data_IF_365680860380
#
_entry.id   IF_365680860380
#
_cell.length_a   1.000
_cell.length_b   1.000
_cell.length_c   1.000
_cell.angle_alpha   90.00
_cell.angle_beta   90.00
_cell.angle_gamma   90.00
#
_symmetry.space_group_name_H-M   'P 1'
#
loop_
_entity.id
_entity.type
_entity.pdbx_description
1 polymer ?
#
# COMPACT_ATOMS: atom_id res chain seq x y z
N UNK A 1 32.81 -31.03 -48.30
CA UNK A 1 32.64 -29.98 -47.06
C UNK A 1 33.80 -29.53 -46.42
N UNK A 2 34.26 -28.07 -46.62
CA UNK A 2 35.39 -27.78 -46.20
C UNK A 2 35.98 -27.87 -44.50
N UNK A 3 36.83 -28.47 -44.14
CA UNK A 3 37.65 -28.78 -43.23
C UNK A 3 37.56 -27.22 -42.29
N UNK A 4 37.66 -25.99 -43.23
CA UNK A 4 37.83 -24.53 -42.53
C UNK A 4 36.39 -24.42 -42.14
N UNK A 5 35.47 -24.55 -42.15
CA UNK A 5 33.76 -24.36 -41.86
C UNK A 5 33.21 -25.44 -40.78
N UNK A 6 34.15 -26.37 -40.68
CA UNK A 6 33.51 -27.23 -39.24
C UNK A 6 34.68 -26.69 -38.05
N UNK A 7 35.58 -26.09 -38.14
CA UNK A 7 36.76 -25.06 -37.19
C UNK A 7 36.06 -24.03 -36.69
N UNK A 8 35.41 -23.37 -37.39
CA UNK A 8 34.82 -21.82 -37.43
C UNK A 8 33.32 -21.89 -36.45
N UNK A 9 32.94 -23.48 -36.81
CA UNK A 9 31.34 -23.62 -35.94
C UNK A 9 31.99 -24.26 -34.72
N UNK A 10 32.88 -24.71 -34.10
CA UNK A 10 33.08 -25.66 -32.78
C UNK A 10 33.86 -24.14 -32.31
N UNK A 11 34.70 -23.08 -32.81
CA UNK A 11 34.76 -21.96 -31.87
C UNK A 11 33.51 -21.29 -31.58
N UNK A 12 32.58 -20.92 -32.27
CA UNK A 12 31.39 -20.75 -31.82
C UNK A 12 30.64 -21.07 -30.46
N UNK A 13 30.82 -22.40 -30.54
CA UNK A 13 30.02 -23.27 -29.78
C UNK A 13 30.49 -23.32 -28.11
N UNK A 14 31.96 -23.31 -28.21
CA UNK A 14 32.74 -22.98 -26.94
C UNK A 14 32.66 -21.72 -26.41
N UNK A 15 32.28 -21.13 -26.99
CA UNK A 15 32.13 -19.57 -26.43
C UNK A 15 30.47 -19.45 -25.88
N UNK A 16 29.87 -19.93 -25.90
CA UNK A 16 28.37 -20.63 -25.20
C UNK A 16 28.16 -20.69 -23.96
N UNK A 17 29.25 -21.59 -23.75
CA UNK A 17 29.23 -22.60 -22.55
C UNK A 17 30.36 -22.39 -21.50
N UNK A 18 30.64 -21.02 -21.39
CA UNK A 18 31.33 -20.19 -19.98
C UNK A 18 30.85 -19.23 -19.47
N UNK A 19 29.13 -19.32 -19.54
CA UNK A 19 28.81 -18.29 -18.73
C UNK A 19 27.24 -18.73 -17.99
N UNK A 20 27.44 -20.17 -17.62
CA UNK A 20 26.96 -20.39 -16.75
C UNK A 20 27.62 -21.27 -15.95
N UNK A 21 27.58 -20.13 -14.65
CA UNK A 21 28.50 -20.54 -13.25
C UNK A 21 29.24 -19.52 -12.36
N UNK A 22 29.34 -18.67 -12.96
CA UNK A 22 30.15 -17.52 -12.17
C UNK A 22 28.59 -16.73 -11.25
N UNK A 23 28.45 -17.02 -10.07
CA UNK A 23 27.53 -15.75 -9.18
C UNK A 23 28.31 -14.38 -9.70
N UNK A 24 27.34 -13.54 -9.36
CA UNK A 24 27.60 -11.93 -9.88
C UNK A 24 28.82 -11.39 -8.71
N UNK A 25 29.83 -11.55 -8.50
CA UNK A 25 30.73 -11.02 -7.48
C UNK A 25 30.65 -9.56 -8.22
N UNK A 26 30.80 -8.73 -6.95
CA UNK A 26 30.35 -6.87 -7.00
C UNK A 26 31.91 -6.44 -8.28
N UNK A 27 31.58 -5.50 -8.82
CA UNK A 27 32.57 -5.28 -9.54
C UNK A 27 33.42 -4.08 -8.88
N UNK A 28 33.11 -3.50 -7.91
CA UNK A 28 33.72 -2.19 -7.17
C UNK A 28 34.24 -2.95 -6.08
N UNK A 29 35.82 -2.46 -6.01
CA UNK A 29 36.48 -2.74 -4.76
C UNK A 29 36.59 -1.67 -3.63
N UNK A 30 35.73 -0.69 -4.27
CA UNK A 30 35.71 0.53 -3.17
C UNK A 30 34.37 0.53 -1.96
N UNK A 31 34.75 0.38 -1.01
CA UNK A 31 34.19 0.10 0.31
C UNK A 31 33.16 1.21 0.54
N UNK A 32 33.47 2.83 -0.08
CA UNK A 32 32.93 3.70 0.29
C UNK A 32 31.90 4.17 -0.84
N UNK A 33 31.76 3.57 -2.13
CA UNK A 33 30.98 3.32 -3.42
C UNK A 33 29.87 2.26 -2.89
N UNK A 34 30.57 0.76 -2.78
CA UNK A 34 29.78 0.29 -2.15
C UNK A 34 28.55 0.80 -1.39
N UNK A 35 28.85 1.32 0.04
CA UNK A 35 28.64 1.84 0.68
C UNK A 35 26.98 2.58 0.53
N UNK A 36 27.53 3.87 -0.50
CA UNK A 36 26.20 4.54 -0.85
C UNK A 36 25.26 3.82 -2.07
N UNK A 37 25.86 2.79 -2.75
CA UNK A 37 25.19 2.17 -3.97
C UNK A 37 24.09 1.13 -2.86
N UNK A 38 24.50 0.37 -1.85
CA UNK A 38 23.98 0.11 -0.87
C UNK A 38 22.68 1.05 -0.58
N UNK A 39 23.40 2.15 0.28
CA UNK A 39 22.33 2.37 0.56
C UNK A 39 20.87 3.05 -0.29
N UNK A 40 21.35 3.63 -1.84
CA UNK A 40 20.47 4.14 -2.82
C UNK A 40 19.52 2.49 -3.04
N UNK A 41 20.08 1.52 -2.93
CA UNK A 41 19.24 0.35 -3.78
C UNK A 41 18.76 -0.18 -2.43
N UNK A 42 18.89 -0.01 -1.58
CA UNK A 42 18.00 -0.88 -0.20
C UNK A 42 17.01 0.70 -0.04
N UNK A 43 16.77 2.03 -0.33
CA UNK A 43 16.01 2.80 -0.30
C UNK A 43 15.01 2.28 -1.47
N UNK A 44 15.61 1.87 -2.54
CA UNK A 44 14.62 1.74 -3.66
C UNK A 44 14.06 0.07 -3.54
N UNK A 45 14.61 -0.70 -2.89
CA UNK A 45 14.15 -1.45 -2.49
C UNK A 45 13.18 -2.41 -1.38
N UNK A 46 13.12 -0.91 -0.67
CA UNK A 46 12.48 -1.72 0.46
C UNK A 46 10.95 -1.76 0.14
N UNK A 47 10.32 -0.80 -0.39
CA UNK A 47 9.34 -0.86 -0.65
C UNK A 47 8.69 -2.23 -2.05
N UNK A 48 9.74 -2.60 -2.00
CA UNK A 48 9.42 -4.19 -2.94
C UNK A 48 9.58 -5.25 -1.91
N UNK A 49 10.72 -5.52 -1.10
CA UNK A 49 10.90 -6.11 -0.16
C UNK A 49 9.31 -6.11 0.92
N UNK A 50 8.94 -5.29 1.26
CA UNK A 50 7.84 -5.20 2.22
C UNK A 50 6.68 -5.89 1.50
N UNK A 51 6.41 -5.14 -0.24
CA UNK A 51 5.92 -6.30 -1.19
C UNK A 51 5.39 -7.61 -0.95
N UNK A 52 6.80 -8.13 -1.47
CA UNK A 52 7.04 -9.58 -1.19
C UNK A 52 6.72 -10.47 -0.70
N UNK A 53 7.09 -9.47 0.90
CA UNK A 53 6.71 -10.13 2.34
C UNK A 53 5.59 -10.85 2.31
N UNK A 54 4.67 -9.84 1.62
CA UNK A 54 2.91 -9.82 1.78
C UNK A 54 2.78 -10.49 1.00
N UNK A 55 3.40 -10.51 -0.17
CA UNK A 55 2.78 -11.69 -1.17
C UNK A 55 2.76 -13.11 -0.56
N UNK A 56 3.98 -13.44 -0.20
CA UNK A 56 4.66 -14.50 0.38
C UNK A 56 3.36 -15.10 1.14
N UNK A 57 3.24 -14.12 2.32
CA UNK A 57 2.52 -14.58 3.59
C UNK A 57 0.88 -15.30 2.88
N UNK A 58 0.09 -13.89 2.11
CA UNK A 58 -1.17 -13.99 1.34
C UNK A 58 -1.15 -14.94 -0.12
N UNK A 59 0.01 -15.38 -0.74
CA UNK A 59 -0.65 -16.03 -2.19
C UNK A 59 0.31 -17.21 -1.91
N UNK A 60 1.47 -17.31 -1.91
CA UNK A 60 2.58 -17.95 -1.84
C UNK A 60 2.51 -19.06 -1.15
N UNK A 61 2.41 -18.79 0.33
CA UNK A 61 2.71 -20.35 0.98
C UNK A 61 1.13 -20.50 0.71
N UNK A 62 -0.02 -19.68 0.93
CA UNK A 62 -1.45 -20.68 0.82
C UNK A 62 -1.41 -20.84 -0.51
N UNK A 63 -0.96 -21.15 -1.31
CA UNK A 63 -0.98 -21.01 -3.00
C UNK A 63 -2.77 -19.99 -3.35
N UNK A 64 -2.98 -19.22 -2.99
CA UNK A 64 -4.24 -18.77 -3.13
C UNK A 64 -3.81 -17.23 -4.29
N UNK A 65 -2.95 -17.21 -5.24
CA UNK A 65 -3.45 -16.29 -6.57
C UNK A 65 -4.15 -16.87 -6.95
N UNK A 66 -4.71 -15.78 -7.78
CA UNK A 66 -5.88 -15.44 -8.59
C UNK A 66 -7.02 -15.95 -7.95
N UNK A 67 -7.07 -15.62 -6.74
CA UNK A 67 -8.16 -15.74 -5.71
C UNK A 67 -8.84 -14.33 -4.94
N UNK A 68 -10.12 -13.49 -4.99
CA UNK A 68 -10.11 -13.18 -3.89
C UNK A 68 -10.14 -13.52 -2.07
N UNK A 69 -9.57 -13.31 -1.05
CA UNK A 69 -9.82 -13.10 0.40
C UNK A 69 -10.47 -12.12 0.71
N UNK A 70 -11.70 -12.69 1.07
CA UNK A 70 -12.71 -11.22 1.71
C UNK A 70 -11.90 -10.95 3.26
N UNK A 71 -12.14 -10.11 3.67
CA UNK A 71 -12.87 -9.74 5.34
C UNK A 71 -13.83 -10.07 5.57
N UNK A 72 -14.03 -10.71 6.83
CA UNK A 72 -15.06 -11.13 7.90
C UNK A 72 -16.59 -10.02 8.18
N UNK A 73 -15.38 -8.44 8.00
CA UNK A 73 -16.22 -7.18 8.63
C UNK A 73 -15.08 -6.48 8.61
N UNK A 74 -15.43 -5.57 9.70
CA UNK A 74 -14.39 -3.88 9.77
C UNK A 74 -13.46 -5.07 10.36
N UNK A 75 -12.56 -3.88 10.61
CA UNK A 75 -11.26 -4.22 11.72
C UNK A 75 -11.58 -3.94 12.55
N UNK A 76 -11.07 -4.56 13.79
CA UNK A 76 -11.49 -4.20 15.08
C UNK A 76 -9.66 -3.87 16.18
N UNK A 77 -10.26 -4.13 17.33
CA UNK A 77 -9.40 -4.05 18.20
C UNK A 77 -7.96 -5.36 18.15
N UNK A 78 -8.51 -6.37 17.92
CA UNK A 78 -8.33 -7.55 18.15
C UNK A 78 -7.61 -7.55 16.72
N UNK A 79 -7.03 -6.90 15.79
CA UNK A 79 -6.36 -6.55 14.19
C UNK A 79 -4.89 -6.12 14.58
N UNK A 80 -3.88 -6.64 14.85
CA UNK A 80 -2.98 -5.96 15.33
C UNK A 80 -1.65 -6.75 14.27
N UNK A 81 -1.89 -6.97 12.91
CA UNK A 81 -0.94 -7.18 11.86
C UNK A 81 -0.37 -6.13 11.17
N UNK A 82 -1.24 -5.06 11.04
CA UNK A 82 -0.82 -3.66 10.24
C UNK A 82 -1.13 -2.51 11.07
N UNK A 83 -0.57 -1.37 11.84
CA UNK A 83 -0.71 0.02 12.14
C UNK A 83 -1.79 0.85 11.82
N UNK A 84 -2.53 1.63 12.48
CA UNK A 84 -3.65 2.45 12.22
C UNK A 84 -4.48 1.35 10.95
N UNK A 85 -5.10 0.33 11.56
CA UNK A 85 -6.01 -0.64 11.06
C UNK A 85 -7.37 0.62 10.71
N UNK A 86 -7.96 0.28 8.91
CA UNK A 86 -9.07 0.72 8.70
C UNK A 86 -10.61 0.35 8.94
N UNK A 87 -11.46 1.05 9.76
CA UNK A 87 -12.52 0.69 10.42
C UNK A 87 -13.47 1.59 9.76
N UNK A 88 -14.02 2.06 8.64
CA UNK A 88 -14.23 2.36 7.70
C UNK A 88 -15.12 1.61 6.61
N UNK A 89 -14.22 0.69 5.83
CA UNK A 89 -14.51 0.02 4.87
C UNK A 89 -14.41 -1.23 4.87
N UNK A 90 -14.92 -2.52 4.11
CA UNK A 90 -14.90 -3.94 4.29
C UNK A 90 -13.68 -4.58 3.44
N UNK A 91 -12.79 -5.30 3.20
CA UNK A 91 -12.18 -5.55 2.17
C UNK A 91 -12.09 -6.66 1.95
N UNK A 92 -11.23 -6.85 0.68
CA UNK A 92 -11.15 -8.04 -0.63
C UNK A 92 -9.78 -8.09 -1.04
N UNK A 93 -9.23 -8.89 -1.09
CA UNK A 93 -7.73 -8.78 -1.68
C UNK A 93 -7.44 -9.96 -2.32
N UNK A 94 -7.12 -9.40 -3.56
CA UNK A 94 -6.30 -10.53 -4.18
C UNK A 94 -4.59 -10.41 -4.91
N UNK A 95 -4.47 -11.27 -4.78
CA UNK A 95 -2.63 -11.67 -5.67
C UNK A 95 -3.04 -12.19 -7.43
N UNK A 96 -2.39 -11.38 -8.09
CA UNK A 96 -2.78 -11.64 -9.46
C UNK A 96 -1.47 -12.28 -9.79
N UNK A 97 -1.35 -13.43 -10.46
CA UNK A 97 -0.40 -13.93 -10.88
C UNK A 97 -0.48 -13.67 -12.99
N UNK A 98 0.31 -12.76 -13.40
CA UNK A 98 0.11 -12.79 -14.58
C UNK A 98 1.14 -13.49 -15.66
N UNK A 99 1.60 -14.40 -14.89
CA UNK A 99 2.55 -14.91 -15.44
C UNK A 99 2.18 -15.87 -17.26
N UNK A 100 1.00 -16.27 -16.84
CA UNK A 100 0.66 -17.75 -17.64
C UNK A 100 -0.17 -17.01 -18.74
N UNK A 101 -0.49 -15.77 -18.35
CA UNK A 101 -2.02 -15.37 -19.22
C UNK A 101 -2.14 -13.71 -18.55
N UNK A 102 -3.29 -13.42 -18.69
CA UNK A 102 -4.11 -12.02 -18.25
C UNK A 102 -4.91 -12.51 -17.89
N UNK A 103 -5.55 -11.84 -16.18
CA UNK A 103 -6.51 -12.35 -15.78
C UNK A 103 -7.95 -11.07 -15.79
N UNK A 104 -9.12 -11.55 -16.06
CA UNK A 104 -10.36 -10.72 -15.67
C UNK A 104 -10.51 -11.04 -14.33
N UNK A 105 -11.29 -9.23 -13.93
CA UNK A 105 -11.80 -9.17 -12.92
C UNK A 105 -13.39 -8.95 -13.52
N UNK A 106 -14.38 -9.04 -12.64
CA UNK A 106 -15.69 -8.94 -13.14
C UNK A 106 -16.41 -8.68 -11.16
N UNK A 107 -16.97 -7.06 -11.33
CA UNK A 107 -17.54 -6.78 -10.41
C UNK A 107 -19.21 -6.38 -10.71
N UNK A 108 -20.07 -6.79 -9.90
CA UNK A 108 -21.08 -6.28 -9.76
C UNK A 108 -21.52 -4.59 -9.65
N UNK A 109 -22.47 -4.36 -10.38
CA UNK A 109 -22.98 -2.69 -9.97
C UNK A 109 -23.15 -2.47 -8.42
N UNK A 110 -22.28 -1.59 -8.07
CA UNK A 110 -22.20 -0.85 -6.44
C UNK A 110 -22.75 0.58 -6.60
N UNK A 111 -23.68 0.95 -6.70
CA UNK A 111 -24.32 2.43 -6.57
C UNK A 111 -24.38 2.99 -5.53
N UNK A 112 -24.95 2.39 -4.39
CA UNK A 112 -25.43 3.36 -3.17
C UNK A 112 -24.69 3.67 -2.29
N UNK A 113 -22.89 3.31 -2.45
CA UNK A 113 -22.02 3.61 -1.72
C UNK A 113 -20.44 3.47 -2.50
N UNK A 114 -19.68 4.31 -1.61
CA UNK A 114 -18.40 4.35 -1.78
C UNK A 114 -17.89 3.02 -2.10
N UNK A 115 -16.99 2.77 -3.31
CA UNK A 115 -16.10 1.32 -3.55
C UNK A 115 -14.84 1.75 -4.20
N UNK A 116 -13.68 0.93 -4.07
CA UNK A 116 -13.03 1.07 -4.92
C UNK A 116 -11.78 -0.38 -5.05
N UNK A 117 -11.42 -0.65 -6.39
CA UNK A 117 -10.65 -1.71 -6.46
C UNK A 117 -9.23 -0.75 -6.99
N UNK A 118 -8.09 -1.23 -5.96
CA UNK A 118 -7.04 -0.18 -6.36
C UNK A 118 -5.51 -1.50 -6.83
N UNK A 119 -5.40 -1.23 -8.10
CA UNK A 119 -4.14 -1.91 -8.18
C UNK A 119 -2.98 -1.41 -8.18
N UNK A 120 -2.04 -2.50 -7.23
CA UNK A 120 -0.68 -2.25 -6.77
C UNK A 120 0.33 -3.23 -7.40
N UNK A 121 1.09 -2.50 -8.13
CA UNK A 121 2.35 -3.64 -9.27
C UNK A 121 3.29 -3.67 -7.62
N UNK A 122 4.72 -4.86 -8.30
CA UNK A 122 5.52 -4.82 -7.27
C UNK A 122 6.31 -4.15 -6.96
N UNK A 123 6.58 -2.92 -7.49
CA UNK A 123 7.54 -1.25 -7.31
C UNK A 123 6.45 -0.66 -6.22
N UNK A 124 5.06 -1.23 -5.88
CA UNK A 124 4.35 -0.92 -4.97
C UNK A 124 3.59 0.69 -5.97
N UNK A 125 3.54 0.68 -6.76
CA UNK A 125 2.56 1.89 -7.54
C UNK A 125 1.41 1.63 -7.53
N UNK A 126 0.72 2.77 -7.41
CA UNK A 126 -0.97 2.30 -7.57
C UNK A 126 -0.80 3.11 -8.73
N UNK A 127 -1.32 1.21 -10.30
CA UNK A 127 -1.35 2.10 -11.38
C UNK A 127 -2.62 1.95 -11.63
N UNK A 128 -3.54 1.49 -11.17
CA UNK A 128 -4.62 1.34 -12.07
C UNK A 128 -6.04 1.69 -10.61
N UNK A 129 -6.82 2.25 -11.04
CA UNK A 129 -7.99 2.27 -10.08
C UNK A 129 -9.39 1.90 -10.93
N UNK A 130 -10.20 1.00 -10.12
CA UNK A 130 -11.80 1.26 -10.78
C UNK A 130 -12.79 1.64 -9.42
N UNK A 131 -13.74 1.77 -9.66
CA UNK A 131 -14.94 2.44 -8.22
C UNK A 131 -14.96 3.52 -8.88
N UNK A 132 -16.01 3.97 -7.45
CA UNK A 132 -16.63 5.53 -7.50
C UNK A 132 -16.19 6.33 -8.27
N UNK A 133 -14.54 7.25 -7.91
CA UNK A 133 -14.14 8.20 -8.10
C UNK A 133 -13.89 7.62 -10.07
N UNK A 134 -13.19 6.86 -10.53
CA UNK A 134 -12.70 6.14 -11.68
C UNK A 134 -13.75 5.54 -12.85
N UNK A 135 -14.59 4.25 -12.39
CA UNK A 135 -15.00 3.75 -13.62
C UNK A 135 -16.91 4.14 -13.44
N UNK A 136 -17.34 4.53 -12.58
CA UNK A 136 -18.73 4.75 -11.85
C UNK A 136 -19.29 3.27 -10.77
N UNK A 137 -20.12 3.28 -11.01
CA UNK A 137 -21.03 3.01 -10.32
C UNK A 137 -21.72 1.11 -10.70
N UNK A 138 -21.56 1.32 -12.06
CA UNK A 138 -22.33 -0.38 -13.06
C UNK A 138 -20.96 -1.31 -12.50
N UNK A 139 -21.80 -2.32 -12.79
CA UNK A 139 -21.01 -3.70 -13.29
C UNK A 139 -19.72 -3.48 -14.40
N UNK A 140 -18.78 -4.06 -14.27
CA UNK A 140 -17.14 -4.22 -14.95
C UNK A 140 -17.42 -5.00 -15.19
N UNK A 141 -16.10 -5.84 -16.33
CA UNK A 141 -15.37 -6.65 -16.80
C UNK A 141 -13.88 -6.11 -17.00
N UNK A 142 -12.78 -6.40 -16.12
CA UNK A 142 -11.64 -5.46 -16.53
C UNK A 142 -10.30 -6.92 -16.89
N UNK A 143 -9.78 -6.22 -17.19
CA UNK A 143 -8.59 -7.38 -18.23
C UNK A 143 -7.35 -6.66 -17.69
N UNK A 144 -7.07 -7.46 -16.97
CA UNK A 144 -5.50 -6.98 -16.37
C UNK A 144 -4.08 -7.71 -16.48
N UNK A 145 -3.39 -7.07 -17.70
CA UNK A 145 -2.54 -7.86 -18.23
C UNK A 145 -0.75 -7.49 -18.00
N UNK A 146 -0.38 -8.36 -17.38
CA UNK A 146 1.35 -7.85 -17.37
C UNK A 146 2.62 -7.09 -18.40
N UNK A 147 3.30 -6.78 -18.13
CA UNK A 147 4.47 -6.44 -19.03
C UNK A 147 4.71 -7.17 -20.21
N UNK A 148 4.46 -6.57 -21.57
CA UNK A 148 4.54 -7.46 -23.26
C UNK A 148 3.33 -8.20 -23.13
N UNK A 149 2.37 -8.08 -22.44
CA UNK A 149 1.30 -9.22 -22.88
C UNK A 149 0.33 -8.51 -24.63
N UNK A 150 0.66 -9.32 -25.73
CA UNK A 150 0.34 -9.36 -26.72
C UNK A 150 -1.18 -10.16 -26.81
N UNK A 151 -2.39 -9.71 -26.45
CA UNK A 151 -3.63 -10.27 -26.58
C UNK A 151 -4.81 -9.25 -26.94
N UNK A 152 -5.01 -10.27 -28.01
CA UNK A 152 -6.38 -9.51 -28.47
C UNK A 152 -7.41 -8.99 -27.43
N UNK A 153 -8.05 -8.24 -27.19
CA UNK A 153 -8.92 -7.77 -26.22
C UNK A 153 -10.36 -7.88 -26.61
N UNK A 154 -11.29 -8.98 -26.05
CA UNK A 154 -12.77 -8.96 -26.28
C UNK A 154 -13.35 -7.76 -25.91
N UNK A 155 -13.91 -7.52 -27.44
CA UNK A 155 -15.44 -6.88 -27.07
C UNK A 155 -15.94 -6.21 -25.96
N UNK A 156 -16.32 -7.08 -25.14
CA UNK A 156 -16.91 -7.54 -23.83
C UNK A 156 -16.01 -7.03 -22.73
N UNK A 157 -15.06 -6.49 -23.11
CA UNK A 157 -13.82 -5.48 -21.92
C UNK A 157 -14.24 -4.42 -21.57
N UNK A 158 -14.56 -3.89 -20.49
CA UNK A 158 -14.97 -2.63 -20.41
C UNK A 158 -13.72 -1.70 -20.35
N UNK A 159 -12.03 -2.11 -19.22
CA UNK A 159 -11.31 -1.12 -19.69
C UNK A 159 -9.80 -2.40 -19.49
N UNK A 160 -8.58 -2.22 -19.62
CA UNK A 160 -7.60 -2.81 -19.63
C UNK A 160 -6.74 -2.42 -18.63
N UNK A 161 -6.45 -2.87 -17.78
CA UNK A 161 -5.03 -2.72 -16.91
C UNK A 161 -3.81 -3.25 -17.32
N UNK A 162 -3.01 -2.68 -17.56
CA UNK A 162 -1.46 -2.86 -18.10
C UNK A 162 -0.44 -2.49 -16.63
N UNK A 163 0.00 -3.97 -16.21
CA UNK A 163 1.22 -3.74 -15.17
C UNK A 163 2.68 -3.65 -15.49
N UNK A 164 3.48 -2.75 -15.62
CA UNK A 164 4.76 -2.97 -15.28
C UNK A 164 5.57 -4.62 -14.77
N UNK A 165 5.11 -5.44 -13.84
CA UNK A 165 5.22 -6.41 -13.68
C UNK A 165 4.16 -7.88 -13.38
N UNK A 166 4.66 -8.83 -13.23
CA UNK A 166 3.94 -10.00 -13.13
C UNK A 166 3.25 -10.21 -12.40
N UNK A 167 3.29 -9.52 -11.46
CA UNK A 167 2.14 -9.96 -9.69
C UNK A 167 1.79 -8.47 -9.60
N UNK A 168 0.59 -8.45 -9.46
CA UNK A 168 -0.62 -7.18 -8.78
C UNK A 168 -1.37 -7.52 -7.39
N UNK A 169 -0.96 -6.80 -6.76
CA UNK A 169 -1.90 -6.81 -5.67
C UNK A 169 -3.16 -6.26 -6.32
N UNK A 170 -4.82 -6.84 -6.42
CA UNK A 170 -6.01 -6.40 -6.54
C UNK A 170 -6.44 -6.02 -4.86
N UNK A 171 -6.10 -4.62 -4.58
CA UNK A 171 -7.21 -4.48 -3.21
C UNK A 171 -8.29 -3.92 -3.14
N UNK A 172 -9.86 -4.73 -3.31
CA UNK A 172 -10.96 -4.04 -3.11
C UNK A 172 -11.73 -3.21 -1.34
N UNK A 173 -12.29 -2.03 -1.63
CA UNK A 173 -12.48 -1.45 -0.49
C UNK A 173 -14.09 -1.10 -0.88
N UNK A 174 -14.86 -1.76 0.25
CA UNK A 174 -16.07 -1.17 0.26
C UNK A 174 -16.68 -0.41 1.46
N UNK A 175 -16.95 0.98 1.30
CA UNK A 175 -17.61 1.45 2.41
C UNK A 175 -19.01 1.00 2.95
N UNK A 176 -18.88 0.95 4.45
CA UNK A 176 -20.31 0.68 5.23
C UNK A 176 -20.81 1.44 6.36
N UNK A 177 -21.73 1.49 6.70
CA UNK A 177 -22.32 2.29 7.48
C UNK A 177 -22.86 1.09 8.84
N UNK A 178 -21.72 0.84 10.21
CA UNK A 178 -22.26 -0.23 10.97
C UNK A 178 -23.78 0.28 11.84
N UNK A 179 -24.47 1.01 12.01
CA UNK A 179 -25.63 1.55 11.92
C UNK A 179 -26.76 1.32 11.33
N UNK A 180 -26.37 0.40 10.38
CA UNK A 180 -27.79 0.24 9.44
C UNK A 180 -27.87 -1.36 9.93
N UNK A 181 -28.71 -1.51 9.63
CA UNK A 181 -29.08 -2.80 10.23
C UNK A 181 -29.23 -4.01 8.89
N UNK A 182 -28.01 -5.43 8.91
CA UNK A 182 -27.85 -6.13 7.32
C UNK A 182 -27.02 -5.74 6.70
N UNK A 183 -26.43 -4.49 6.82
CA UNK A 183 -25.41 -3.36 5.86
C UNK A 183 -24.20 -4.63 5.83
N UNK A 184 -23.81 -5.45 6.63
CA UNK A 184 -22.67 -6.46 6.73
C UNK A 184 -22.85 -7.77 5.32
N UNK A 185 -24.06 -8.16 5.42
CA UNK A 185 -24.64 -8.86 4.91
C UNK A 185 -24.94 -8.93 3.37
N UNK A 186 -25.16 -7.30 3.37
CA UNK A 186 -25.30 -6.65 1.76
C UNK A 186 -23.74 -6.66 1.66
N UNK A 187 -22.86 -6.49 1.96
CA UNK A 187 -21.61 -6.01 1.32
C UNK A 187 -20.80 -7.63 1.32
N UNK A 188 -21.24 -8.51 1.64
CA UNK A 188 -21.32 -9.88 1.37
C UNK A 188 -21.85 -10.59 0.50
N UNK A 189 -22.72 -10.29 0.02
CA UNK A 189 -23.20 -10.46 -0.87
C UNK A 189 -22.66 -9.52 -2.21
N UNK A 190 -22.24 -9.16 -2.03
CA UNK A 190 -21.66 -7.93 -3.17
C UNK A 190 -19.89 -8.64 -3.66
N UNK A 191 -19.29 -9.08 -2.04
CA UNK A 191 -17.99 -9.44 -2.00
C UNK A 191 -18.12 -10.80 -3.04
N UNK A 192 -19.33 -11.39 -2.99
CA UNK A 192 -19.46 -12.54 -3.33
C UNK A 192 -19.54 -13.00 -4.97
N UNK A 193 -19.84 -11.69 -5.28
CA UNK A 193 -20.57 -11.80 -6.45
C UNK A 193 -18.93 -11.36 -7.59
N UNK A 194 -17.54 -11.26 -6.62
CA UNK A 194 -16.38 -10.85 -7.68
C UNK A 194 -16.04 -11.91 -8.01
N UNK A 195 -15.87 -12.14 -9.56
CA UNK A 195 -15.19 -12.91 -10.04
C UNK A 195 -14.34 -12.93 -10.49
N UNK A 196 -13.02 -13.56 -10.35
CA UNK A 196 -11.59 -13.54 -10.85
C UNK A 196 -11.33 -15.10 -11.83
N UNK A 197 -10.93 -15.03 -12.87
CA UNK A 197 -10.80 -16.10 -13.60
C UNK A 197 -9.32 -15.49 -15.05
N UNK A 198 -8.92 -16.59 -15.37
CA UNK A 198 -8.14 -16.85 -16.94
C UNK A 198 -8.59 -16.25 -17.92
N UNK A 199 -7.85 -15.05 -18.56
CA UNK A 199 -9.10 -14.51 -19.74
C UNK A 199 -9.09 -16.47 -20.84
N UNK A 200 -8.20 -17.13 -20.66
CA UNK A 200 -8.78 -18.03 -21.75
C UNK A 200 -9.82 -19.04 -21.28
N UNK A 201 -10.07 -18.75 -19.76
CA UNK A 201 -11.80 -19.32 -19.31
C UNK A 201 -12.82 -18.60 -19.67
N UNK A 202 -12.72 -17.24 -19.66
CA UNK A 202 -13.60 -16.28 -19.52
C UNK A 202 -13.98 -16.41 -21.64
N UNK A 203 -12.84 -16.95 -22.49
CA UNK A 203 -13.35 -16.79 -23.72
C UNK A 203 -13.97 -18.54 -24.13
N UNK A 204 -13.97 -19.52 -22.58
CA UNK A 204 -14.79 -20.49 -23.00
C UNK A 204 -13.67 -21.64 -23.50
N UNK A 205 -12.06 -21.68 -22.92
CA UNK A 205 -11.41 -22.23 -23.27
C UNK A 205 -10.78 -22.98 -22.06
N UNK A 206 -9.98 -23.86 -21.69
CA UNK A 206 -9.19 -24.49 -20.81
C UNK A 206 -8.16 -23.39 -20.34
N UNK A 207 -8.07 -23.38 -18.98
CA UNK A 207 -7.21 -21.96 -18.58
C UNK A 207 -5.62 -22.88 -18.67
N UNK A 208 -5.26 -22.29 -18.90
CA UNK A 208 -3.66 -22.14 -19.10
C UNK A 208 -2.90 -22.54 -17.71
N UNK A 209 -2.04 -23.39 -17.57
CA UNK A 209 -1.18 -24.18 -16.43
C UNK A 209 -0.68 -22.96 -15.60
N UNK A 210 -0.93 -22.81 -14.53
CA UNK A 210 0.10 -21.91 -13.97
C UNK A 210 0.85 -22.10 -13.72
N UNK A 211 2.23 -21.03 -13.89
CA UNK A 211 3.01 -21.22 -13.24
C UNK A 211 3.52 -21.49 -11.87
N UNK A 212 4.66 -22.39 -11.47
CA UNK A 212 5.37 -22.92 -10.42
C UNK A 212 5.29 -21.66 -9.85
N UNK A 213 5.64 -21.84 -8.41
CA UNK A 213 6.11 -20.95 -7.30
C UNK A 213 6.94 -21.62 -6.49
N UNK A 214 6.95 -23.18 -6.69
CA UNK A 214 8.53 -23.62 -5.72
C UNK A 214 9.79 -22.98 -5.77
N UNK A 215 9.96 -22.00 -7.00
CA UNK A 215 11.03 -21.24 -7.56
C UNK A 215 11.42 -19.95 -6.77
N UNK A 216 10.42 -19.87 -6.00
CA UNK A 216 10.56 -18.68 -5.10
C UNK A 216 11.33 -18.49 -4.04
N UNK A 217 11.84 -17.23 -3.95
CA UNK A 217 12.97 -17.39 -2.64
C UNK A 217 11.93 -17.52 -1.35
N UNK A 218 12.58 -18.46 -0.46
CA UNK A 218 11.62 -18.19 0.50
C UNK A 218 12.07 -17.29 1.41
N UNK A 219 11.00 -16.16 2.04
CA UNK A 219 11.52 -14.87 2.92
C UNK A 219 11.90 -15.15 4.32
N UNK A 220 13.12 -14.32 4.49
CA UNK A 220 13.81 -14.32 5.63
C UNK A 220 13.76 -13.12 6.40
N UNK A 221 13.28 -12.24 7.47
CA UNK A 221 13.28 -11.21 7.97
C UNK A 221 14.67 -10.78 7.90
N UNK A 222 15.54 -11.30 8.23
CA UNK A 222 16.96 -11.18 8.73
C UNK A 222 17.74 -11.28 7.27
N UNK A 223 17.36 -11.91 6.75
CA UNK A 223 18.02 -11.91 4.90
C UNK A 223 17.53 -10.45 4.24
N UNK A 224 16.23 -10.16 4.47
CA UNK A 224 15.90 -8.68 3.74
C UNK A 224 16.64 -7.63 4.21
N UNK A 225 16.76 -7.90 6.13
CA UNK A 225 17.42 -6.29 6.35
C UNK A 225 19.31 -6.85 6.71
N UNK A 226 19.57 -7.48 5.42
CA UNK A 226 21.42 -7.82 5.79
C UNK A 226 21.79 -7.80 3.69
N UNK A 227 22.91 -7.79 3.79
CA UNK A 227 23.05 -8.14 1.94
C UNK A 227 22.43 -9.16 1.49
N UNK A 228 21.64 -9.84 2.14
CA UNK A 228 20.81 -10.50 1.51
C UNK A 228 19.66 -10.20 0.72
N UNK A 229 19.40 -8.84 1.03
CA UNK A 229 18.44 -8.25 0.35
C UNK A 229 18.71 -8.44 -1.16
N UNK A 230 19.82 -8.30 -1.39
CA UNK A 230 19.99 -8.04 -3.59
C UNK A 230 19.41 -9.54 -3.82
N UNK A 231 19.97 -10.55 -3.13
CA UNK A 231 18.89 -11.87 -3.75
C UNK A 231 17.35 -11.48 -3.90
N UNK A 232 16.35 -11.20 -2.89
CA UNK A 232 15.12 -10.98 -3.27
C UNK A 232 15.27 -9.80 -3.87
N UNK A 233 15.44 -9.09 -3.64
CA UNK A 233 15.69 -7.71 -5.33
C UNK A 233 15.98 -8.08 -6.93
N UNK A 234 17.33 -8.90 -7.11
CA UNK A 234 17.38 -9.44 -8.33
C UNK A 234 16.36 -10.69 -8.68
N UNK A 235 15.61 -11.43 -7.57
CA UNK A 235 14.36 -11.92 -7.95
C UNK A 235 13.59 -11.62 -8.86
N UNK A 236 12.99 -9.86 -8.37
CA UNK A 236 11.73 -9.33 -7.99
C UNK A 236 12.02 -8.30 -9.62
N UNK A 237 13.30 -7.92 -9.61
CA UNK A 237 13.98 -7.39 -11.11
C UNK A 237 13.31 -8.29 -12.04
N UNK A 238 13.93 -9.59 -12.00
CA UNK A 238 13.31 -10.58 -12.82
C UNK A 238 11.90 -10.66 -13.29
N UNK A 239 10.80 -10.13 -12.00
CA UNK A 239 9.58 -10.28 -12.63
C UNK A 239 8.83 -8.76 -13.17
N UNK A 240 9.41 -8.37 -13.42
CA UNK A 240 9.35 -6.48 -13.75
C UNK A 240 9.94 -6.26 -14.86
N UNK A 241 9.61 -5.24 -15.84
CA UNK A 241 10.32 -4.42 -16.73
C UNK A 241 10.70 -3.23 -16.24
N UNK A 242 11.96 -2.69 -16.29
CA UNK A 242 12.71 -2.04 -16.14
C UNK A 242 12.37 -1.09 -16.97
N UNK A 243 11.61 0.41 -15.56
CA UNK A 243 11.26 1.04 -16.14
C UNK A 243 12.72 1.70 -17.33
N UNK A 244 12.32 3.02 -18.37
CA UNK A 244 13.56 3.64 -18.94
C UNK A 244 14.54 4.61 -18.27
N UNK A 245 13.42 5.39 -17.30
CA UNK A 245 14.07 5.64 -16.33
C UNK A 245 15.23 5.45 -15.31
N UNK A 246 15.08 4.35 -15.01
CA UNK A 246 15.45 3.62 -13.88
C UNK A 246 16.96 2.62 -14.11
N UNK A 247 16.73 2.57 -15.88
CA UNK A 247 18.16 1.89 -16.34
C UNK A 247 19.39 1.98 -15.82
N UNK A 248 19.85 3.74 -15.78
CA UNK A 248 20.93 3.89 -15.44
C UNK A 248 21.06 3.40 -13.54
N UNK A 249 20.05 3.74 -12.78
CA UNK A 249 20.16 3.21 -11.73
C UNK A 249 20.32 2.02 -11.63
N UNK A 250 19.97 1.19 -12.05
CA UNK A 250 19.98 -0.20 -12.04
C UNK A 250 21.58 -0.72 -12.45
N UNK A 251 21.59 -0.40 -13.56
CA UNK A 251 23.09 -0.03 -13.86
C UNK A 251 24.64 0.14 -12.47
N UNK A 252 23.94 1.22 -12.12
CA UNK A 252 24.66 1.59 -11.29
C UNK A 252 25.15 0.85 -9.92
N UNK A 253 23.32 -0.14 -9.19
CA UNK A 253 23.19 -1.32 -8.70
C UNK A 253 23.85 -2.44 -8.79
N UNK A 254 24.38 -2.59 -10.07
CA UNK A 254 24.87 -3.92 -10.35
C UNK A 254 26.89 -3.91 -10.21
N UNK A 255 26.67 -2.71 -9.71
CA UNK A 255 28.34 -2.43 -9.14
C UNK A 255 28.89 -3.58 -7.60
N UNK A 256 27.49 -3.44 -7.44
CA UNK A 256 27.18 -4.72 -6.05
C UNK A 256 26.37 -5.82 -6.34
N UNK A 257 26.42 -6.34 -7.41
CA UNK A 257 25.64 -7.46 -7.62
C UNK A 257 24.17 -7.92 -7.71
N UNK A 258 23.33 -6.33 -8.21
CA UNK A 258 22.31 -5.72 -8.41
C UNK A 258 21.58 -5.81 -9.66
N UNK A 259 20.93 -6.70 -10.28
CA UNK A 259 20.28 -7.26 -11.69
C UNK A 259 19.49 -8.28 -11.66
N UNK A 260 18.22 -7.82 -13.24
CA UNK A 260 17.38 -8.71 -13.61
C UNK A 260 17.34 -10.32 -13.36
N UNK A 261 17.29 -11.38 -12.34
CA UNK A 261 17.31 -12.60 -12.19
C UNK A 261 18.93 -12.95 -12.46
N UNK A 262 19.84 -12.40 -11.72
CA UNK A 262 21.16 -12.30 -11.34
C UNK A 262 21.66 -13.35 -10.39
N UNK A 263 22.22 -14.57 -10.10
CA UNK A 263 22.75 -14.85 -9.14
C UNK A 263 23.08 -14.49 -8.16
N UNK A 264 23.02 -14.50 -6.54
CA UNK A 264 23.86 -13.49 -5.51
C UNK A 264 23.95 -14.64 -4.54
N UNK A 265 25.20 -14.83 -4.38
CA UNK A 265 25.38 -15.75 -2.77
C UNK A 265 26.26 -14.94 -1.89
N UNK A 266 26.12 -14.60 -0.83
CA UNK A 266 26.46 -13.90 0.26
C UNK A 266 27.78 -14.41 0.61
N UNK A 267 28.14 -15.61 0.35
CA UNK A 267 29.27 -16.22 0.89
C UNK A 267 30.51 -15.82 -0.38
N UNK A 268 30.01 -14.88 -1.13
CA UNK A 268 30.72 -14.39 -2.76
C UNK A 268 31.67 -13.39 -1.95
N UNK A 269 30.98 -12.52 -0.74
CA UNK A 269 31.35 -11.35 -0.73
C UNK A 269 32.83 -11.30 -0.01
N UNK A 270 33.11 -10.37 -0.57
CA UNK A 270 34.92 -10.63 0.51
C UNK A 270 34.42 -9.67 1.63
N UNK A 271 34.54 -9.95 2.68
CA UNK A 271 34.35 -9.26 4.05
C UNK A 271 33.95 -7.77 4.45
N UNK A 272 34.67 -6.65 3.11
CA UNK A 272 34.63 -5.70 3.59
C UNK A 272 33.53 -4.79 2.69
N UNK A 273 33.66 -5.76 1.66
CA UNK A 273 32.43 -5.26 0.79
C UNK A 273 31.10 -5.71 1.46
N UNK A 274 31.57 -6.62 1.92
CA UNK A 274 30.02 -7.40 3.23
C UNK A 274 29.75 -5.95 3.93
N UNK A 275 30.58 -5.52 4.59
CA UNK A 275 30.55 -4.34 5.82
C UNK A 275 29.50 -3.23 5.38
N UNK A 276 30.32 -2.94 4.31
CA UNK A 276 30.04 -1.57 3.30
C UNK A 276 28.72 -1.68 3.07
N UNK A 277 28.10 -2.65 2.30
CA UNK A 277 26.77 -2.90 1.80
C UNK A 277 25.64 -2.73 2.96
N UNK A 278 25.99 -3.63 4.42
CA UNK A 278 25.81 -3.71 5.45
C UNK A 278 25.49 -1.90 6.20
N UNK A 279 26.67 -1.50 6.48
CA UNK A 279 26.43 0.35 6.64
C UNK A 279 25.66 0.89 5.70
N UNK A 280 25.20 0.41 4.85
CA UNK A 280 24.65 1.41 3.42
C UNK A 280 23.04 1.17 3.87
N UNK A 281 22.91 -0.12 4.01
CA UNK A 281 21.56 -0.65 4.56
C UNK A 281 20.96 0.12 6.23
N UNK A 282 22.42 0.13 7.07
CA UNK A 282 21.95 1.24 8.19
C UNK A 282 21.41 2.01 7.78
N UNK A 283 22.57 2.97 6.76
CA UNK A 283 21.77 4.28 6.25
C UNK A 283 20.60 4.80 5.88
N UNK A 284 20.57 3.90 4.75
CA UNK A 284 19.06 3.59 4.74
C UNK A 284 17.60 3.61 5.32
N UNK A 285 17.77 3.02 6.14
CA UNK A 285 17.18 2.73 7.49
C UNK A 285 17.03 3.84 8.32
N UNK A 286 18.32 4.87 8.61
CA UNK A 286 18.18 6.19 9.28
C UNK A 286 16.70 7.40 8.60
N UNK A 287 17.00 6.87 7.08
CA UNK A 287 16.22 7.84 6.44
C UNK A 287 14.82 7.28 6.49
N UNK A 288 14.35 6.11 6.21
CA UNK A 288 13.18 5.69 6.15
C UNK A 288 12.21 5.44 7.55
N UNK A 289 13.39 5.41 8.34
CA UNK A 289 12.72 5.57 9.73
C UNK A 289 12.42 7.22 10.21
N UNK A 290 12.51 8.24 9.51
CA UNK A 290 11.83 9.72 9.80
C UNK A 290 11.08 10.33 8.75
N UNK A 291 10.37 9.70 8.65
CA UNK A 291 8.68 10.03 8.28
C UNK A 291 8.30 11.16 8.02
N UNK A 292 7.82 11.59 9.24
CA UNK A 292 7.46 13.33 9.62
C UNK A 292 8.37 14.27 8.76
N UNK A 293 9.38 14.10 8.37
CA UNK A 293 10.02 14.93 7.47
C UNK A 293 10.16 15.23 6.09
N UNK A 294 9.35 13.98 5.73
CA UNK A 294 9.75 13.30 4.33
C UNK A 294 8.22 13.51 3.78
N UNK A 295 7.44 13.28 4.74
CA UNK A 295 5.67 13.01 4.29
C UNK A 295 4.74 14.28 3.98
N UNK A 296 5.19 14.69 5.13
CA UNK A 296 3.97 16.29 5.52
C UNK A 296 4.40 17.33 5.91
N UNK A 297 3.66 18.32 5.86
CA UNK A 297 4.22 19.16 7.13
C UNK A 297 2.91 19.45 8.81
N UNK A 298 3.41 19.71 9.16
CA UNK A 298 2.46 20.14 10.52
C UNK A 298 1.83 21.47 10.57
N UNK A 299 0.62 21.36 10.93
CA UNK A 299 -0.19 22.18 10.90
C UNK A 299 -1.33 22.33 11.63
N UNK A 300 -1.83 23.22 12.96
CA UNK A 300 -2.61 23.12 13.72
C UNK A 300 -3.14 21.73 14.83
N UNK A 301 -2.19 20.96 14.84
CA UNK A 301 -1.60 19.37 15.00
C UNK A 301 -1.78 18.70 14.75
N UNK A 302 -2.45 18.79 13.28
CA UNK A 302 -2.35 18.05 12.17
C UNK A 302 -1.32 17.86 11.16
N UNK A 303 -0.97 16.65 11.06
CA UNK A 303 0.50 16.26 10.04
C UNK A 303 -0.36 16.21 8.71
N UNK A 304 -0.29 17.13 8.07
CA UNK A 304 -0.90 17.15 6.43
C UNK A 304 -0.09 16.42 5.53
N UNK A 305 -0.13 15.00 5.19
CA UNK A 305 0.59 14.17 4.01
C UNK A 305 0.41 14.76 3.04
N UNK A 306 1.73 14.72 2.01
CA UNK A 306 1.74 14.87 0.74
C UNK A 306 1.87 14.26 -0.07
N UNK A 307 1.79 13.84 -1.41
CA UNK A 307 1.31 12.72 -2.16
C UNK A 307 2.43 11.74 -1.91
N UNK A 308 2.48 10.67 -1.25
CA UNK A 308 2.96 9.71 -0.98
C UNK A 308 3.12 8.39 -1.88
N UNK A 309 1.56 8.31 -2.05
CA UNK A 309 1.55 7.02 -2.61
C UNK A 309 0.76 7.42 -4.30
N UNK A 310 0.96 6.60 -5.35
CA UNK A 310 0.55 7.29 -6.57
C UNK A 310 1.24 5.97 -7.83
N UNK A 311 0.89 6.69 -8.91
CA UNK A 311 1.30 5.77 -9.94
C UNK A 311 2.37 6.09 -10.34
N UNK A 312 3.11 5.51 -11.30
CA UNK A 312 4.77 5.19 -11.85
C UNK A 312 5.03 6.66 -12.20
N UNK A 313 4.37 7.77 -12.69
CA UNK A 313 4.94 9.19 -13.17
C UNK A 313 4.40 10.10 -12.03
N UNK A 314 3.96 9.79 -11.09
CA UNK A 314 3.42 11.04 -9.64
C UNK A 314 4.98 10.35 -8.82
N UNK A 315 5.18 9.14 -9.02
CA UNK A 315 6.36 8.62 -7.59
C UNK A 315 7.68 8.45 -8.54
N UNK A 316 7.72 9.12 -9.42
CA UNK A 316 9.05 8.66 -10.37
C UNK A 316 10.47 9.42 -9.07
N UNK A 317 11.79 8.60 -9.13
CA UNK A 317 12.57 9.42 -8.39
C UNK A 317 12.24 9.68 -6.73
N UNK A 318 11.06 9.75 -6.56
CA UNK A 318 11.03 9.76 -4.96
C UNK A 318 10.81 8.46 -3.96
N UNK A 319 12.15 7.71 -4.06
CA UNK A 319 12.39 6.70 -3.91
C UNK A 319 12.33 6.61 -2.18
N UNK A 320 13.07 7.75 -1.62
CA UNK A 320 12.82 8.09 0.24
C UNK A 320 11.39 8.41 0.36
N UNK A 321 11.00 8.78 -0.23
CA UNK A 321 9.28 8.80 0.16
C UNK A 321 8.25 7.63 0.08
N UNK A 322 8.73 7.13 -0.94
CA UNK A 322 8.30 5.85 -1.27
C UNK A 322 8.50 5.02 -0.14
N UNK A 323 9.84 4.76 0.24
CA UNK A 323 10.15 4.19 1.47
C UNK A 323 9.83 3.92 2.44
N UNK A 324 9.84 5.25 3.09
CA UNK A 324 9.41 5.90 4.32
C UNK A 324 7.39 5.51 4.52
N UNK A 325 7.02 5.77 3.22
CA UNK A 325 5.58 5.66 2.72
C UNK A 325 5.04 4.23 3.38
N UNK A 326 6.13 2.96 2.72
CA UNK A 326 6.12 1.69 2.98
C UNK A 326 6.42 1.21 4.45
N UNK A 327 7.03 1.77 4.79
CA UNK A 327 7.45 2.02 6.51
C UNK A 327 6.17 2.18 7.30
N UNK A 328 5.69 3.16 6.93
CA UNK A 328 4.27 3.72 7.64
C UNK A 328 3.21 2.54 7.61
N UNK A 329 2.76 2.31 6.16
CA UNK A 329 2.05 1.55 5.84
C UNK A 329 1.63 1.56 4.50
N UNK A 330 1.99 0.01 3.96
CA UNK A 330 1.71 -0.33 2.46
C UNK A 330 0.24 -0.16 2.15
N UNK A 331 0.01 -0.43 0.71
CA UNK A 331 -1.39 -0.28 -0.25
C UNK A 331 -1.86 1.63 1.03
N UNK A 332 -1.62 2.78 1.00
CA UNK A 332 -2.02 3.62 1.51
C UNK A 332 -2.66 3.98 -0.16
N UNK A 333 -4.07 4.85 -0.50
CA UNK A 333 -4.57 5.52 -1.54
C UNK A 333 -3.99 6.52 -2.09
N UNK A 334 -4.34 6.64 -3.11
CA UNK A 334 -3.51 8.16 -3.98
C UNK A 334 -4.11 9.18 -3.59
N UNK A 335 -3.99 10.21 -3.36
CA UNK A 335 -4.20 11.50 -2.36
C UNK A 335 -5.66 11.83 -2.88
N UNK A 336 -6.26 11.56 -4.20
CA UNK A 336 -7.20 11.63 -5.12
C UNK A 336 -8.15 10.68 -4.60
N UNK A 337 -7.82 9.48 -4.44
CA UNK A 337 -8.64 8.73 -3.54
C UNK A 337 -8.81 9.03 -2.55
N UNK A 338 -8.01 8.73 -1.47
CA UNK A 338 -8.17 9.07 -0.10
C UNK A 338 -6.67 10.17 0.64
N UNK A 339 -7.80 11.00 1.53
CA UNK A 339 -6.42 11.92 1.94
C UNK A 339 -6.90 11.55 3.76
N UNK A 340 -5.40 11.80 4.84
CA UNK A 340 -5.32 10.99 5.72
C UNK A 340 -4.46 12.09 6.53
N UNK A 341 -4.79 13.14 6.85
CA UNK A 341 -4.21 13.71 7.89
C UNK A 341 -4.07 13.12 9.28
N UNK A 342 -3.01 13.23 10.17
CA UNK A 342 -3.29 12.28 11.25
C UNK A 342 -2.60 13.31 12.25
N UNK A 343 -3.30 13.48 13.44
CA UNK A 343 -2.81 14.10 14.46
C UNK A 343 -2.56 13.55 16.29
N UNK A 344 -1.20 13.89 16.47
CA UNK A 344 -0.03 13.63 17.66
C UNK A 344 -0.57 14.59 18.73
N UNK A 345 -0.80 15.34 18.52
CA UNK A 345 -1.13 16.69 19.50
C UNK A 345 -2.40 17.89 18.86
N UNK A 346 -2.49 18.39 20.20
CA UNK A 346 -3.91 19.30 20.37
C UNK A 346 -3.36 20.88 19.38
N UNK A 347 -4.19 21.73 19.67
CA UNK A 347 -3.89 22.96 19.24
C UNK A 347 -2.73 23.89 19.66
N UNK A 348 -2.24 23.40 20.80
CA UNK A 348 -1.34 24.07 21.54
C UNK A 348 0.19 23.60 21.23
N UNK A 349 0.16 22.29 20.70
CA UNK A 349 1.21 21.14 20.30
C UNK A 349 1.91 20.11 21.17
N UNK A 350 0.86 19.88 22.06
CA UNK A 350 0.74 18.60 23.23
C UNK A 350 0.42 17.28 22.97
N UNK A 351 0.80 16.70 23.25
CA UNK A 351 0.53 15.16 23.05
C UNK A 351 -0.99 15.17 23.55
N UNK A 352 -1.43 14.25 22.68
CA UNK A 352 -3.15 13.98 23.27
C UNK A 352 -2.83 12.70 24.52
N UNK A 353 -3.41 12.79 25.86
CA UNK A 353 -3.68 11.94 26.85
C UNK A 353 -4.74 11.67 27.20
N UNK A 354 -6.11 10.96 26.98
CA UNK A 354 -7.23 10.59 27.49
C UNK A 354 -7.36 10.30 29.01
N UNK A 355 -6.01 9.88 29.70
CA UNK A 355 -5.89 9.85 31.01
C UNK A 355 -6.18 11.18 31.98
N UNK A 356 -6.14 11.70 31.28
CA UNK A 356 -6.03 13.67 32.08
C UNK A 356 -6.61 14.58 31.19
N UNK A 357 -6.92 14.82 30.55
CA UNK A 357 -7.53 15.55 29.54
C UNK A 357 -9.07 15.03 28.27
N UNK A 358 -10.13 15.77 28.33
CA UNK A 358 -10.64 15.40 27.44
C UNK A 358 -10.64 16.65 26.46
N UNK A 359 -11.29 16.53 25.20
CA UNK A 359 -11.05 16.91 23.97
C UNK A 359 -11.61 17.56 23.10
N UNK A 360 -11.85 18.12 21.93
CA UNK A 360 -12.97 18.84 21.66
C UNK A 360 -12.68 19.12 20.21
N UNK A 361 -12.98 18.33 18.80
CA UNK A 361 -12.89 19.12 17.28
C UNK A 361 -14.02 20.05 17.10
N UNK A 362 -13.67 20.93 17.08
CA UNK A 362 -15.14 22.03 16.52
C UNK A 362 -15.03 22.05 15.36
N UNK A 363 -15.85 21.84 14.55
CA UNK A 363 -16.28 22.07 12.85
C UNK A 363 -17.04 23.22 12.50
N UNK A 364 -16.43 24.94 12.31
CA UNK A 364 -17.73 25.32 11.48
C UNK A 364 -18.24 24.78 10.64
N UNK A 365 -19.81 25.34 10.18
CA UNK A 365 -20.12 24.81 9.58
C UNK A 365 -20.17 25.04 7.97
N UNK A 366 -19.00 25.52 7.64
CA UNK A 366 -18.24 25.51 6.25
C UNK A 366 -16.52 24.61 6.74
N UNK A 367 -16.51 24.31 7.71
CA UNK A 367 -14.98 23.74 7.89
C UNK A 367 -15.28 22.21 7.90
N UNK A 368 -16.75 21.61 8.01
CA UNK A 368 -16.54 20.37 7.73
C UNK A 368 -16.23 19.86 6.63
N UNK A 369 -15.34 18.00 7.38
CA UNK A 369 -14.41 17.56 6.30
C UNK A 369 -14.81 17.60 4.61
N UNK A 370 -13.94 17.94 3.55
CA UNK A 370 -14.70 18.51 2.35
C UNK A 370 -14.44 17.35 1.93
N UNK A 371 -15.79 16.21 1.35
CA UNK A 371 -15.43 15.37 0.55
C UNK A 371 -16.57 15.85 -0.77
N UNK A 372 -15.98 14.82 -2.47
CA UNK A 372 -17.00 14.91 -3.57
C UNK A 372 -18.12 13.95 -3.06
N UNK A 373 -18.76 14.11 -4.27
CA UNK A 373 -19.96 13.16 -4.52
C UNK A 373 -19.44 11.67 -4.48
N UNK A 374 -20.40 10.92 -3.81
CA UNK A 374 -20.05 9.50 -3.46
C UNK A 374 -19.03 9.45 -2.52
N UNK A 375 -18.39 10.64 -1.73
CA UNK A 375 -16.90 10.20 -0.88
C UNK A 375 -17.95 10.36 0.94
N UNK A 376 -17.05 10.18 1.77
CA UNK A 376 -17.22 10.65 3.09
C UNK A 376 -15.96 10.32 3.65
N UNK A 377 -16.60 11.00 5.45
CA UNK A 377 -14.94 11.43 6.19
C UNK A 377 -15.12 10.46 7.44
N UNK A 378 -14.46 10.19 7.61
CA UNK A 378 -14.25 9.63 9.35
C UNK A 378 -13.13 10.32 9.85
N UNK A 379 -13.12 10.22 11.58
CA UNK A 379 -12.25 10.15 12.24
C UNK A 379 -11.66 9.04 13.16
N UNK A 380 -10.67 8.09 13.11
CA UNK A 380 -10.34 6.87 13.80
C UNK A 380 -9.06 7.30 14.99
N UNK A 381 -9.36 6.58 16.16
CA UNK A 381 -8.69 6.62 17.02
C UNK A 381 -7.39 5.90 17.03
N UNK A 382 -6.24 5.79 17.95
CA UNK A 382 -5.79 4.76 18.08
C UNK A 382 -4.49 4.78 19.58
N UNK A 383 -4.66 4.02 19.90
CA UNK A 383 -3.43 4.19 21.62
C UNK A 383 -1.54 4.47 20.63
N UNK A 384 -1.04 4.37 21.69
CA UNK A 384 0.14 4.95 21.10
C UNK A 384 0.97 3.58 20.51
N UNK A 385 0.52 2.84 20.35
CA UNK A 385 1.24 1.57 19.52
C UNK A 385 0.49 1.35 18.46
N UNK A 386 -0.51 2.72 17.79
CA UNK A 386 -1.01 3.06 16.66
C UNK A 386 -2.12 1.67 16.37
N UNK A 387 -3.21 1.18 17.36
CA UNK A 387 -4.21 0.21 17.05
C UNK A 387 -5.49 1.05 18.13
N UNK A 388 -6.64 0.38 17.36
CA UNK A 388 -7.91 0.55 18.33
C UNK A 388 -7.82 -0.16 19.40
N UNK A 389 -8.25 0.81 20.62
CA UNK A 389 -8.53 0.02 21.67
C UNK A 389 -9.69 -0.61 22.30
N UNK A 390 -10.49 -1.66 22.58
CA UNK A 390 -11.83 -1.98 22.82
C UNK A 390 -12.32 -0.66 23.78
N UNK A 391 -13.65 -0.42 23.65
CA UNK A 391 -14.55 0.80 24.36
C UNK A 391 -15.92 0.38 24.79
N UNK A 392 -16.40 0.86 25.15
CA UNK A 392 -18.23 0.33 26.26
C UNK A 392 -18.79 0.43 24.79
N UNK A 393 -18.60 1.45 23.92
CA UNK A 393 -20.07 1.22 22.54
C UNK A 393 -19.18 0.64 21.30
N UNK A 394 -17.91 0.18 21.07
CA UNK A 394 -17.55 -0.74 20.35
C UNK A 394 -17.39 0.67 18.76
N UNK A 395 -17.19 1.83 19.37
CA UNK A 395 -16.79 3.13 18.48
C UNK A 395 -15.23 3.29 18.28
N UNK A 396 -15.01 3.04 17.19
CA UNK A 396 -13.28 3.42 16.83
C UNK A 396 -12.88 4.05 15.81
N UNK A 397 -14.08 4.76 15.12
CA UNK A 397 -14.24 5.90 14.50
C UNK A 397 -15.60 6.19 14.21
N UNK A 398 -15.64 7.37 13.91
CA UNK A 398 -16.96 8.72 14.02
C UNK A 398 -16.53 9.93 12.49
N UNK A 399 -18.10 9.83 11.93
CA UNK A 399 -17.94 10.56 10.81
C UNK A 399 -19.14 10.49 10.03
N UNK A 400 -19.56 11.20 9.07
CA UNK A 400 -20.59 11.54 8.19
C UNK A 400 -21.59 10.34 8.10
N UNK A 401 -20.92 9.22 8.54
CA UNK A 401 -22.18 8.06 8.30
C UNK A 401 -22.20 7.56 9.94
N UNK A 402 -22.13 8.37 11.12
CA UNK A 402 -22.76 7.99 12.18
C UNK A 402 -23.92 8.91 12.17
N UNK A 403 -24.44 8.67 13.01
CA UNK A 403 -25.59 9.83 13.92
C UNK A 403 -24.86 10.87 13.95
N UNK A 404 -24.67 11.70 13.59
CA UNK A 404 -24.22 13.07 14.70
C UNK A 404 -25.42 14.03 14.25
N UNK A 405 -25.32 14.61 16.11
CA UNK A 405 -26.17 15.83 16.34
C UNK A 405 -25.48 17.22 15.61
N UNK A 406 -25.81 18.21 14.75
CA UNK A 406 -25.15 19.59 14.34
C UNK A 406 -25.46 20.42 15.07
N UNK A 407 -24.98 21.53 15.91
CA UNK A 407 -25.13 22.64 16.17
C UNK A 407 -26.53 23.03 14.90
N UNK A 408 -27.40 24.46 15.81
CA UNK A 408 -27.97 24.78 15.00
C UNK A 408 -27.41 25.94 14.11
N UNK A 409 -26.48 26.24 14.06
CA UNK A 409 -25.39 27.09 13.25
C UNK A 409 -24.63 26.21 11.48
N UNK A 410 -25.53 24.60 12.39
CA UNK A 410 -24.61 23.94 11.39
C UNK A 410 -23.64 23.57 11.39
N UNK A 411 -22.51 24.04 12.71
CA UNK A 411 -21.57 23.56 12.92
C UNK A 411 -21.54 21.95 13.86
N UNK A 412 -20.24 21.27 13.88
CA UNK A 412 -20.40 20.51 14.56
C UNK A 412 -19.18 20.22 15.64
N UNK A 413 -19.05 19.70 16.64
CA UNK A 413 -18.82 18.88 17.91
C UNK A 413 -18.87 17.57 17.77
N UNK A 414 -17.29 17.23 17.80
CA UNK A 414 -16.49 16.04 17.96
C UNK A 414 -16.36 15.64 19.40
N UNK A 415 -16.66 15.04 20.29
CA UNK A 415 -16.19 15.07 22.12
C UNK A 415 -15.27 13.66 22.10
N UNK A 416 -14.30 13.61 22.17
CA UNK A 416 -13.14 13.04 21.89
C UNK A 416 -12.60 12.87 23.79
N UNK A 417 -13.02 11.70 24.00
CA UNK A 417 -12.89 11.45 25.88
C UNK A 417 -12.99 9.95 25.86
N UNK A 418 -12.55 9.76 27.29
CA UNK A 418 -12.48 8.44 27.54
C UNK A 418 -13.70 8.02 28.24
N UNK A 419 -14.20 8.48 29.32
CA UNK A 419 -15.69 8.35 29.56
C UNK A 419 -17.04 9.38 28.68
N UNK A 420 -18.37 8.40 28.86
CA UNK A 420 -19.25 8.95 27.88
C UNK A 420 -19.62 10.67 28.63
N UNK A 421 -19.60 11.55 27.47
CA UNK A 421 -20.26 13.38 27.98
C UNK A 421 -21.38 12.97 28.28
N UNK A 422 -22.45 11.91 28.54
CA UNK A 422 -23.77 12.16 28.51
C UNK A 422 -24.80 11.56 27.77
N UNK A 423 -25.89 11.36 27.74
CA UNK A 423 -26.89 10.66 26.65
C UNK A 423 -27.01 11.64 25.15
N UNK A 424 -27.28 13.29 26.02
CA UNK A 424 -27.51 13.61 24.78
C UNK A 424 -26.38 14.25 23.77
N UNK A 425 -24.32 13.84 24.35
CA UNK A 425 -23.97 14.28 23.60
C UNK A 425 -23.05 12.69 23.13
N UNK A 426 -23.77 11.77 23.19
CA UNK A 426 -23.13 10.51 23.25
C UNK A 426 -22.82 10.44 21.66
N UNK A 427 -24.11 10.54 20.98
CA UNK A 427 -23.90 10.70 19.15
C UNK A 427 -23.24 10.96 18.66
N UNK A 428 -22.14 12.33 19.19
CA UNK A 428 -20.99 12.70 18.82
C UNK A 428 -19.51 12.69 19.77
N UNK A 429 -19.89 11.71 20.60
CA UNK A 429 -18.78 11.07 21.10
C UNK A 429 -17.85 9.61 20.51
N UNK A 430 -16.05 9.74 20.29
CA UNK A 430 -15.19 9.38 19.63
C UNK A 430 -14.44 8.75 21.11
N UNK A 431 -14.64 7.36 21.98
CA UNK A 431 -14.25 7.43 23.14
C UNK A 431 -12.39 7.15 23.30
N UNK A 432 -12.06 8.16 23.60
CA UNK A 432 -10.54 8.10 24.22
C UNK A 432 -10.19 7.14 24.71
N UNK A 433 -8.46 6.36 24.33
CA UNK A 433 -7.59 5.37 25.54
C UNK A 433 -7.93 6.44 26.94
N UNK A 434 -7.89 5.12 27.81
CA UNK A 434 -7.20 5.63 29.01
C UNK A 434 -5.21 6.06 29.26
N UNK A 435 -4.91 6.62 28.28
CA UNK A 435 -3.49 7.60 28.10
C UNK A 435 -3.25 7.86 26.45
N UNK A 436 -2.36 8.11 26.24
CA UNK A 436 -1.79 8.60 25.26
C UNK A 436 -2.54 7.98 23.90
N UNK A 437 -3.26 9.07 22.71
CA UNK A 437 -3.45 8.46 21.74
C UNK A 437 -3.19 9.65 20.40
N UNK A 438 -3.68 8.73 19.01
CA UNK A 438 -3.56 10.01 18.17
C UNK A 438 -5.20 9.52 17.03
N UNK A 439 -5.11 10.55 16.03
CA UNK A 439 -6.38 10.77 15.05
C UNK A 439 -5.63 10.90 13.86
N UNK A 440 -6.68 9.45 13.29
CA UNK A 440 -6.69 9.64 12.09
C UNK A 440 -7.97 10.33 11.63
N UNK A 441 -7.92 11.70 10.58
CA UNK A 441 -8.67 12.42 9.62
C UNK A 441 -8.74 11.65 8.36
N UNK A 442 -9.86 10.86 7.80
CA UNK A 442 -9.84 10.25 6.33
C UNK A 442 -10.95 10.53 5.66
N UNK A 443 -10.57 11.46 4.54
CA UNK A 443 -11.47 11.99 3.55
C UNK A 443 -11.39 11.00 2.28
N UNK A 444 -12.38 10.41 2.16
CA UNK A 444 -12.99 9.42 0.68
C UNK A 444 -13.44 10.32 -0.09
N UNK A 445 -12.66 10.52 -1.37
CA UNK A 445 -13.01 11.46 -2.61
C UNK A 445 -12.92 12.38 -2.15
N UNK A 446 -11.61 13.01 -1.93
CA UNK A 446 -11.87 14.53 -1.18
C UNK A 446 -11.86 15.43 -2.22
N UNK A 447 -12.85 16.72 -1.70
CA UNK A 447 -12.95 17.57 -2.89
C UNK A 447 -11.35 18.47 -3.26
N UNK A 448 -11.71 19.33 -4.37
CA UNK A 448 -10.84 19.88 -4.99
C UNK A 448 -10.34 21.13 -3.51
N UNK A 449 -11.05 21.59 -2.30
CA UNK A 449 -11.22 21.84 -1.65
C UNK A 449 -9.97 21.04 -0.57
N UNK A 450 -10.18 19.90 -0.23
CA UNK A 450 -9.74 18.78 1.11
C UNK A 450 -8.13 19.33 0.01
N UNK A 451 -7.57 19.14 -1.18
CA UNK A 451 -6.78 18.87 -1.87
C UNK A 451 -5.64 20.44 -1.72
N UNK A 452 -6.65 21.58 -1.23
CA UNK A 452 -5.56 22.66 -1.52
C UNK A 452 -4.83 22.59 -0.04
N UNK A 453 -3.30 22.87 -0.59
CA UNK A 453 -2.03 22.98 0.12
C UNK A 453 -2.35 24.05 1.40
N UNK A 454 -3.90 24.80 1.37
CA UNK A 454 -3.64 25.61 2.63
C UNK A 454 -5.07 25.38 3.36
N UNK A 455 -5.35 24.32 2.83
CA UNK A 455 -6.59 23.17 3.91
C UNK A 455 -6.11 22.60 4.79
N UNK A 456 -6.70 22.67 6.42
CA UNK A 456 -6.27 22.32 7.28
C UNK A 456 -7.12 22.09 8.19
N UNK A 457 -7.72 20.90 8.90
CA UNK A 457 -8.81 20.25 9.67
C UNK A 457 -8.87 21.50 11.05
N UNK A 458 -9.67 21.98 11.33
CA UNK A 458 -9.67 22.45 12.93
C UNK A 458 -8.21 21.90 13.81
N UNK A 459 -8.10 22.41 14.24
CA UNK A 459 -6.93 22.39 15.74
C UNK A 459 -8.24 21.69 16.84
N UNK A 460 -7.76 20.30 17.16
CA UNK A 460 -8.14 19.70 18.33
C UNK A 460 -7.55 20.43 20.29
N UNK A 461 -9.04 20.96 20.22
CA UNK A 461 -8.45 21.66 21.64
C UNK A 461 -9.20 20.79 22.98
N UNK A 462 -8.07 20.96 23.89
CA UNK A 462 -8.30 20.50 25.32
C UNK A 462 -9.12 21.17 25.99
N UNK A 463 -10.74 20.17 26.46
CA UNK A 463 -12.09 20.96 26.64
C UNK A 463 -12.41 20.79 28.20
N UNK A 464 -11.66 19.95 28.91
CA UNK A 464 -11.64 19.97 30.29
C UNK A 464 -10.81 19.32 31.48
N UNK A 465 -10.37 19.13 32.38
CA UNK A 465 -9.38 18.60 33.10
C UNK A 465 -9.83 17.48 33.79
N UNK A 466 -9.56 15.99 33.41
CA UNK A 466 -10.24 14.79 34.38
C UNK A 466 -9.83 15.46 35.79
N UNK A 467 -10.30 15.24 36.37
CA UNK A 467 -10.16 15.48 38.12
C UNK A 467 -9.98 13.71 38.41
#
# INVERSE_FOLDING_TARGET
MDLKKLLTLLSVVVFLFAFLGAGSTPATDNCDEAREIARQAYIFAYPMLENFRTMTLQAVIPDAFNRFKHSKGLLGPEFREIVRPNNDTVFSAAWLDLRAEPIIIQIPAICERYYSLQFVDMYTHNFAYAGTRTTGCGARTFLITGPKSLVEVPESIDEVFTSEGNFVLCLARISINPEISGELDAIRKIQKSFLIQPLSSFLGYEALKSVRTDTFPVFRQERAESAGFIYYLNFLLGQLEIHPSEKALIERFSLIGIGPNLPFYEADLNSEIRAAIEQGIEDAMEVILRPGELLGTTKNGWSLTKRVFGNRNQMQGKYEIRASAAYMGLYGSDLEETYYPISYADADGESYDGSRYNYLIHFESNEIPPVGPGGFWSITIYDEDQFMVPNPINRYSIGDRSRLSYNDDGSLDIYIQHDSPGPDLESNWLPAPNGPFSLSLRMYLPSPRALDPLYCPPGVIKSEYRE
#
